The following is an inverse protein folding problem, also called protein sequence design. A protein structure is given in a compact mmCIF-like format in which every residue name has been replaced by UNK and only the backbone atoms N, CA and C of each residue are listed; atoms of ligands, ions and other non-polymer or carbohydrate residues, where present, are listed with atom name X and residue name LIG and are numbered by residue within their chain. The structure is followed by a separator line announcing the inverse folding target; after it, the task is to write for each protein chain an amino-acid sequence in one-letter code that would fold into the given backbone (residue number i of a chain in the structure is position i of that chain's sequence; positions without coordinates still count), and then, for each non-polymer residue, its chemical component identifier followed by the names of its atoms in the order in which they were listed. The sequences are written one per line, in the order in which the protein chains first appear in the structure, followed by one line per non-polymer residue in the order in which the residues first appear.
data_IF_406979502342
#
_entry.id   IF_406979502342
#
_cell.length_a   1.000
_cell.length_b   1.000
_cell.length_c   1.000
_cell.angle_alpha   90.00
_cell.angle_beta   90.00
_cell.angle_gamma   90.00
#
_symmetry.space_group_name_H-M   'P 1'
#
loop_
_entity.id
_entity.type
_entity.pdbx_description
1 polymer ?
#
# COMPACT_ATOMS: atom_id res chain seq x y z
N UNK A 1 -10.48 -11.73 -16.40
CA UNK A 1 -8.89 -11.79 -16.48
C UNK A 1 -7.94 -11.72 -15.59
N UNK A 2 -7.02 -13.09 -15.22
CA UNK A 2 -6.48 -13.38 -14.25
C UNK A 2 -5.52 -12.27 -13.68
N UNK A 3 -5.59 -11.35 -12.67
CA UNK A 3 -4.45 -10.51 -11.94
C UNK A 3 -3.09 -11.27 -11.93
N UNK A 4 -2.45 -10.50 -12.59
CA UNK A 4 -0.29 -11.26 -12.71
C UNK A 4 -0.15 -10.32 -11.31
N UNK A 5 0.94 -10.43 -11.00
CA UNK A 5 1.51 -10.19 -9.77
C UNK A 5 2.03 -8.40 -10.26
N UNK A 6 3.14 -8.59 -11.42
CA UNK A 6 3.65 -7.65 -12.18
C UNK A 6 2.31 -6.38 -12.45
N UNK A 7 1.15 -7.05 -12.77
CA UNK A 7 -0.04 -5.99 -13.28
C UNK A 7 -0.79 -5.80 -11.63
N UNK A 8 -0.81 -6.43 -11.03
CA UNK A 8 -1.49 -5.67 -9.47
C UNK A 8 -0.36 -4.86 -9.15
N UNK A 9 0.81 -4.78 -9.35
CA UNK A 9 1.95 -4.00 -8.75
C UNK A 9 2.03 -2.51 -9.49
N UNK A 10 1.60 -2.72 -10.78
CA UNK A 10 1.94 -1.60 -11.63
C UNK A 10 0.18 -0.89 -11.04
N UNK A 11 -0.93 -1.61 -10.69
CA UNK A 11 -1.81 -1.07 -10.66
C UNK A 11 -1.94 -0.93 -8.77
N UNK A 12 -1.32 -0.96 -8.29
CA UNK A 12 -1.60 -0.40 -6.79
C UNK A 12 -0.67 0.93 -6.50
N UNK A 13 1.03 0.75 -7.61
CA UNK A 13 1.97 1.87 -7.77
C UNK A 13 0.76 3.33 -8.43
N UNK A 14 0.09 2.99 -9.61
CA UNK A 14 -1.15 4.19 -9.67
C UNK A 14 -2.23 4.47 -8.96
N UNK A 15 -2.46 3.77 -8.37
CA UNK A 15 -3.27 4.21 -7.13
C UNK A 15 -3.63 4.36 -5.88
N UNK A 16 -1.93 4.38 -5.32
CA UNK A 16 -1.32 4.55 -4.27
C UNK A 16 -0.60 5.81 -4.35
N UNK A 17 0.05 6.09 -5.66
CA UNK A 17 0.97 7.03 -5.40
C UNK A 17 -0.04 8.94 -5.77
N UNK A 18 -1.19 9.12 -6.75
CA UNK A 18 -1.93 9.81 -6.38
C UNK A 18 -2.10 10.20 -5.10
N UNK A 19 -2.49 9.74 -4.09
CA UNK A 19 -3.26 9.35 -2.82
C UNK A 19 -2.52 9.83 -2.00
N UNK A 20 -0.90 9.31 -2.02
CA UNK A 20 0.28 9.69 -1.19
C UNK A 20 -0.02 11.41 -1.39
N UNK A 21 0.81 11.37 -2.85
CA UNK A 21 0.96 12.45 -3.28
C UNK A 21 -0.07 13.68 -2.53
N UNK A 22 -1.65 13.62 -2.73
CA UNK A 22 -2.01 14.65 -2.36
C UNK A 22 -1.99 14.78 -0.79
N UNK A 23 -2.08 13.86 -0.38
CA UNK A 23 -1.51 14.06 1.53
C UNK A 23 -0.30 14.88 1.64
N UNK A 24 0.59 14.57 1.01
CA UNK A 24 2.04 14.62 1.28
C UNK A 24 2.85 15.75 0.30
N UNK A 25 2.34 16.48 -0.86
CA UNK A 25 2.62 17.40 -1.92
C UNK A 25 3.02 19.03 -1.06
N UNK A 26 2.46 19.10 -0.40
CA UNK A 26 2.70 20.34 0.75
C UNK A 26 3.92 20.45 1.49
N UNK A 27 4.79 19.33 2.03
CA UNK A 27 5.33 19.08 2.30
C UNK A 27 6.72 18.47 2.38
N UNK A 28 6.49 17.89 1.34
CA UNK A 28 7.49 16.58 0.82
C UNK A 28 7.82 16.83 -0.73
N UNK A 29 9.00 16.47 -0.99
CA UNK A 29 9.32 16.37 -2.61
C UNK A 29 8.38 15.23 -3.01
N UNK A 30 8.18 15.94 -4.64
CA UNK A 30 7.39 14.80 -5.20
C UNK A 30 7.65 13.50 -5.56
N UNK A 31 9.36 13.61 -5.72
CA UNK A 31 10.12 12.18 -6.42
C UNK A 31 10.23 11.38 -5.00
N UNK A 32 10.48 11.87 -4.23
CA UNK A 32 10.68 11.43 -2.28
C UNK A 32 9.09 10.76 -2.02
N UNK A 33 8.41 11.31 -2.68
CA UNK A 33 6.65 10.70 -2.07
C UNK A 33 6.73 9.37 -2.73
N UNK A 34 6.95 9.64 -4.54
CA UNK A 34 7.29 8.54 -5.65
C UNK A 34 7.82 7.38 -5.33
N UNK A 35 8.91 7.74 -4.74
CA UNK A 35 9.60 6.78 -4.80
C UNK A 35 9.70 5.78 -3.15
N UNK A 36 8.94 6.55 -2.32
CA UNK A 36 8.58 6.08 -1.37
C UNK A 36 7.72 4.91 -1.35
N UNK A 37 6.58 5.32 -2.05
CA UNK A 37 5.62 4.64 -2.50
C UNK A 37 5.81 3.54 -2.94
N UNK A 38 6.78 3.42 -4.39
CA UNK A 38 7.27 2.29 -4.50
C UNK A 38 7.89 1.64 -4.06
N UNK A 39 9.13 1.59 -3.48
CA UNK A 39 9.63 1.51 -2.21
C UNK A 39 8.92 0.21 -1.16
N UNK A 40 7.42 0.67 -0.56
CA UNK A 40 7.13 0.40 0.76
C UNK A 40 6.30 -0.31 -0.66
N UNK A 41 5.35 -0.39 -1.48
CA UNK A 41 5.36 -1.54 -2.65
C UNK A 41 5.76 -2.34 -2.70
N UNK A 42 6.72 -2.55 -3.17
CA UNK A 42 8.33 -3.31 -3.62
C UNK A 42 8.26 -4.31 -2.50
N UNK A 43 8.47 -4.00 -1.20
CA UNK A 43 8.50 -4.14 0.00
C UNK A 43 7.49 -5.39 0.80
N UNK A 44 6.26 -4.30 0.59
CA UNK A 44 5.19 -5.41 1.04
C UNK A 44 4.24 -6.10 0.21
N UNK A 45 3.89 -5.52 -0.99
CA UNK A 45 3.49 -6.40 -1.89
C UNK A 45 3.76 -7.93 -2.43
N UNK A 46 5.22 -8.08 -2.46
CA UNK A 46 5.62 -9.55 -2.33
C UNK A 46 5.18 -10.50 -1.13
N UNK A 47 4.94 -9.87 0.14
CA UNK A 47 4.15 -10.74 1.32
C UNK A 47 2.96 -11.03 1.12
N UNK A 48 2.01 -10.16 0.44
CA UNK A 48 1.05 -10.17 0.05
C UNK A 48 0.39 -11.53 -1.08
N UNK A 49 1.43 -11.19 -2.23
CA UNK A 49 1.08 -12.04 -3.49
C UNK A 49 1.62 -13.82 -3.10
N UNK A 50 2.57 -14.19 -2.77
CA UNK A 50 3.61 -15.22 -2.44
C UNK A 50 3.74 -15.39 -1.26
N UNK A 51 3.08 -15.05 0.02
CA UNK A 51 3.66 -15.44 1.48
C UNK A 51 2.26 -15.84 1.83
N UNK A 52 1.28 -14.69 2.48
CA UNK A 52 0.03 -14.95 3.06
C UNK A 52 -1.32 -16.34 1.96
N UNK A 53 -1.21 -16.47 0.51
CA UNK A 53 -1.71 -17.35 0.09
C UNK A 53 -1.21 -18.97 0.55
N UNK A 54 -0.07 -18.84 1.00
CA UNK A 54 0.52 -20.03 1.51
C UNK A 54 0.01 -20.53 2.70
N UNK A 55 -0.07 -19.65 3.58
CA UNK A 55 -0.72 -19.75 4.84
C UNK A 55 -2.01 -20.87 4.71
N UNK A 56 -2.35 -21.74 5.72
CA UNK A 56 -3.32 -23.00 6.35
C UNK A 56 -4.34 -22.05 6.62
N UNK A 57 -5.23 -20.95 5.94
CA UNK A 57 -6.33 -19.96 6.34
C UNK A 57 -7.40 -20.23 5.40
N UNK A 58 -8.41 -19.59 5.49
CA UNK A 58 -9.32 -19.34 5.01
C UNK A 58 -9.31 -17.83 4.11
N UNK A 59 -9.46 -17.87 3.01
CA UNK A 59 -9.46 -17.02 2.20
C UNK A 59 -9.52 -15.36 2.70
N UNK A 60 -10.78 -15.29 3.56
CA UNK A 60 -11.03 -13.61 4.03
C UNK A 60 -9.91 -14.14 5.16
N UNK A 61 -9.68 -14.54 5.97
CA UNK A 61 -8.57 -14.61 6.87
C UNK A 61 -7.04 -14.27 6.20
N UNK A 62 -6.43 -15.07 5.13
CA UNK A 62 -5.68 -14.65 4.66
C UNK A 62 -5.55 -13.20 4.06
N UNK A 63 -6.62 -13.01 3.68
CA UNK A 63 -7.09 -11.36 3.01
C UNK A 63 -6.67 -10.26 4.31
N UNK A 64 -7.45 -10.87 5.41
CA UNK A 64 -7.52 -10.23 6.74
C UNK A 64 -5.87 -9.52 7.41
N UNK A 65 -5.48 -10.79 7.38
CA UNK A 65 -3.69 -11.00 7.61
C UNK A 65 -2.84 -10.35 6.77
N UNK A 66 -3.45 -9.84 5.43
CA UNK A 66 -2.61 -9.83 4.42
C UNK A 66 -2.48 -7.64 4.84
N UNK A 67 -3.96 -7.80 4.46
CA UNK A 67 -4.29 -6.17 4.61
C UNK A 67 -3.60 -5.56 6.16
N UNK A 68 -3.70 -6.10 7.40
CA UNK A 68 -3.33 -5.70 8.37
C UNK A 68 -1.60 -5.57 8.62
N UNK A 69 -0.87 -6.70 8.16
CA UNK A 69 0.54 -6.37 7.86
C UNK A 69 0.99 -5.12 6.81
N UNK A 70 -0.14 -4.81 5.59
CA UNK A 70 0.28 -4.06 4.44
C UNK A 70 -0.12 -2.54 4.80
N UNK A 71 -0.96 -2.16 5.70
CA UNK A 71 -1.38 -1.20 6.49
C UNK A 71 -0.64 -1.15 7.60
N UNK A 72 -0.39 -1.72 8.50
CA UNK A 72 0.48 -1.78 9.42
C UNK A 72 1.66 -1.17 9.41
N UNK A 73 2.81 -2.00 8.59
CA UNK A 73 4.08 -1.79 7.97
C UNK A 73 3.52 -0.06 7.30
N UNK A 74 3.33 -0.28 6.14
CA UNK A 74 3.08 0.96 5.25
C UNK A 74 2.61 2.35 6.31
N UNK A 75 1.74 2.33 7.17
CA UNK A 75 1.71 3.69 8.51
C UNK A 75 3.10 3.56 8.96
N UNK A 76 3.70 2.78 9.83
CA UNK A 76 4.90 2.87 10.56
C UNK A 76 5.82 3.56 9.46
N UNK A 77 6.39 2.77 8.40
CA UNK A 77 7.14 3.38 7.43
C UNK A 77 7.02 4.87 6.75
N UNK A 78 5.83 5.39 6.49
CA UNK A 78 5.35 6.68 5.81
C UNK A 78 5.34 7.77 6.86
N UNK A 79 5.29 7.43 8.62
CA UNK A 79 5.55 8.11 9.41
C UNK A 79 7.04 8.39 9.88
N UNK A 80 7.94 7.23 9.67
CA UNK A 80 9.39 7.59 9.80
C UNK A 80 10.46 7.58 8.40
N UNK A 81 9.52 7.83 6.87
CA UNK A 81 9.90 8.28 5.83
C UNK A 81 9.62 9.83 5.75
N UNK A 82 8.70 10.58 6.25
CA UNK A 82 8.25 11.84 5.72
C UNK A 82 8.25 12.48 7.26
N UNK A 83 9.32 12.24 7.83
CA UNK A 83 9.43 13.38 8.48
C UNK A 83 9.25 15.04 8.79
N UNK A 84 9.30 15.46 7.71
CA UNK A 84 8.80 16.56 7.47
C UNK A 84 7.29 17.19 7.75
N UNK A 85 6.38 16.04 7.43
CA UNK A 85 5.10 15.87 7.57
C UNK A 85 4.75 15.29 9.26
N UNK A 86 3.61 15.90 9.31
CA UNK A 86 3.04 15.23 10.77
C UNK A 86 2.60 14.08 10.80
N UNK A 87 3.39 13.20 11.54
CA UNK A 87 2.98 11.61 11.21
C UNK A 87 1.33 11.66 11.43
N UNK A 88 0.22 12.18 11.70
CA UNK A 88 -0.96 11.87 11.81
C UNK A 88 -0.76 11.83 10.06
N UNK A 89 -1.02 12.93 9.65
CA UNK A 89 -0.88 13.18 7.89
C UNK A 89 -0.31 12.11 7.45
N UNK A 90 0.68 11.68 7.75
CA UNK A 90 1.54 10.88 7.15
C UNK A 90 0.85 9.07 7.11
N UNK A 91 0.61 8.74 8.77
CA UNK A 91 -0.04 7.77 8.54
C UNK A 91 -1.71 7.42 7.77
N UNK A 92 -2.31 8.55 7.86
CA UNK A 92 -3.25 8.87 6.92
C UNK A 92 -2.54 8.86 5.50
N UNK A 93 -1.84 9.18 5.17
CA UNK A 93 -2.11 9.18 3.67
C UNK A 93 -1.37 7.93 3.43
N UNK A 94 -0.87 6.72 4.49
CA UNK A 94 -0.54 5.27 4.13
C UNK A 94 -1.84 4.50 4.31
N UNK A 95 -2.64 4.62 5.37
CA UNK A 95 -4.26 4.10 5.37
C UNK A 95 -4.71 4.23 4.25
N UNK A 96 -5.24 5.61 3.94
CA UNK A 96 -6.06 6.11 1.90
C UNK A 96 -5.32 5.59 1.29
N UNK A 97 -4.26 5.41 1.35
CA UNK A 97 -3.60 4.44 -0.19
C UNK A 97 -4.01 3.35 0.02
N UNK A 98 -3.87 2.53 0.83
CA UNK A 98 -3.65 1.04 1.27
C UNK A 98 -5.58 1.23 1.07
N UNK A 99 -6.19 1.57 1.69
CA UNK A 99 -7.81 1.45 1.46
C UNK A 99 -8.44 1.70 0.15
N UNK A 100 -7.61 2.74 -0.55
CA UNK A 100 -8.30 2.52 -1.75
C UNK A 100 -7.57 1.59 -2.69
N UNK A 101 -6.44 0.82 -2.79
CA UNK A 101 -5.87 -0.07 -3.49
C UNK A 101 -6.57 -1.48 -3.01
N UNK A 102 -7.01 -1.21 -1.86
CA UNK A 102 -8.07 -2.73 -1.31
C UNK A 102 -9.38 -2.86 -2.26
N UNK A 103 -9.89 -1.51 -2.31
CA UNK A 103 -11.22 -1.58 -2.61
C UNK A 103 -11.35 -1.85 -3.87
N UNK A 104 -10.32 -1.60 -4.53
CA UNK A 104 -10.05 -1.59 -6.65
C UNK A 104 -9.62 -3.22 -6.16
N UNK A 105 -8.86 -3.43 -5.62
CA UNK A 105 -8.07 -5.31 -5.48
C UNK A 105 -9.51 -5.89 -5.23
N UNK A 106 -10.96 -5.58 -4.11
CA UNK A 106 -12.14 -6.49 -3.93
C UNK A 106 -12.54 -6.26 -5.44
N UNK A 107 -12.59 -5.04 -5.94
CA UNK A 107 -13.82 -5.06 -7.35
C UNK A 107 -13.23 -5.98 -8.29
N UNK A 108 -11.99 -6.39 -8.24
CA UNK A 108 -11.40 -7.08 -9.40
C UNK A 108 -11.20 -8.40 -9.42
N UNK A 109 -11.04 -9.23 -8.31
CA UNK A 109 -11.28 -10.03 -7.86
C UNK A 109 -12.73 -10.75 -7.38
N UNK A 110 -14.07 -10.20 -8.10
CA UNK A 110 -14.92 -10.63 -8.44
C UNK A 110 -15.02 -11.31 -9.83
#
# INVERSE_FOLDING_TARGET
MELTFPLAFILTNLLEMPVAYFFLWKTEEPKRILAAVLFLNALTLPFVWFIFPQLPFPYWHQLALSEIFAFGIEAILYIKIFKRTNAKIAALAAIAANFISLAIGLFLQQ
#
